data_IF_065898392329
#
_entry.id   IF_065898392329
#
_cell.length_a   1.000
_cell.length_b   1.000
_cell.length_c   1.000
_cell.angle_alpha   90.00
_cell.angle_beta   90.00
_cell.angle_gamma   90.00
#
_symmetry.space_group_name_H-M   'P 1'
#
loop_
_entity.id
_entity.type
_entity.pdbx_description
1 polymer ?
#
# COMPACT_ATOMS: atom_id res chain seq x y z
N UNK A 1 13.94 61.48 -38.12
CA UNK A 1 13.16 60.90 -38.84
C UNK A 1 12.53 59.73 -38.19
N UNK A 2 11.09 60.46 -38.06
CA UNK A 2 10.22 61.09 -38.10
C UNK A 2 8.97 60.80 -39.52
N UNK A 3 8.38 60.17 -39.66
CA UNK A 3 7.10 60.07 -40.05
C UNK A 3 6.88 59.61 -42.20
N UNK A 4 5.91 59.35 -42.18
CA UNK A 4 4.64 59.59 -42.14
C UNK A 4 3.65 58.29 -42.50
N UNK A 5 1.77 58.91 -42.98
CA UNK A 5 0.51 57.64 -42.54
C UNK A 5 -0.36 57.30 -43.47
N UNK A 6 -1.08 56.81 -42.95
CA UNK A 6 -2.72 57.55 -43.75
C UNK A 6 -3.58 56.19 -43.24
N UNK A 7 -5.10 56.93 -42.93
CA UNK A 7 -5.90 56.42 -42.84
C UNK A 7 -6.96 56.29 -43.96
N UNK A 8 -7.87 56.30 -44.20
CA UNK A 8 -9.25 55.67 -43.47
C UNK A 8 -10.36 54.45 -44.32
N UNK A 9 -11.46 53.88 -43.33
CA UNK A 9 -12.50 54.17 -43.67
C UNK A 9 -13.18 54.17 -42.50
N UNK A 10 -14.90 54.40 -41.93
CA UNK A 10 -15.37 54.80 -42.02
C UNK A 10 -16.66 54.94 -43.08
N UNK A 11 -17.81 54.21 -41.58
CA UNK A 11 -18.91 54.69 -41.80
C UNK A 11 -19.96 54.24 -40.71
N UNK A 12 -20.99 55.34 -40.30
CA UNK A 12 -21.45 55.90 -39.48
C UNK A 12 -23.32 55.39 -39.39
N UNK A 13 -24.11 55.02 -39.12
CA UNK A 13 -25.33 55.25 -39.25
C UNK A 13 -26.00 55.07 -37.84
N UNK A 14 -26.28 55.78 -37.06
CA UNK A 14 -27.64 56.16 -35.99
C UNK A 14 -28.93 56.20 -36.20
N UNK A 15 -30.27 56.70 -35.56
CA UNK A 15 -30.74 56.97 -34.40
C UNK A 15 -31.78 55.76 -34.15
N UNK A 16 -32.08 56.07 -32.81
CA UNK A 16 -33.54 56.48 -32.23
C UNK A 16 -34.34 55.59 -31.81
N UNK A 17 -35.05 55.24 -30.89
CA UNK A 17 -35.29 55.62 -29.33
C UNK A 17 -37.04 55.52 -30.01
N UNK A 18 -38.02 55.42 -28.83
CA UNK A 18 -39.18 55.72 -28.32
C UNK A 18 -40.20 54.40 -28.20
N UNK A 19 -40.59 54.49 -26.75
CA UNK A 19 -41.73 54.10 -25.97
C UNK A 19 -42.74 53.52 -26.03
N UNK A 20 -43.69 52.77 -25.10
CA UNK A 20 -45.09 52.59 -24.98
C UNK A 20 -45.32 51.44 -24.04
N UNK A 21 -45.44 51.20 -22.85
CA UNK A 21 -46.66 51.66 -21.95
C UNK A 21 -47.78 49.71 -22.38
N UNK A 22 -47.90 49.26 -21.20
CA UNK A 22 -49.08 49.21 -20.26
C UNK A 22 -49.01 48.43 -19.26
N UNK A 23 -49.47 48.16 -17.72
CA UNK A 23 -49.55 47.86 -17.04
C UNK A 23 -50.20 46.13 -16.35
N UNK A 24 -49.41 45.42 -15.85
CA UNK A 24 -49.96 43.64 -15.17
C UNK A 24 -49.26 43.44 -13.78
N UNK A 25 -50.02 44.21 -13.05
CA UNK A 25 -50.03 43.23 -11.71
C UNK A 25 -49.04 42.12 -11.18
N UNK A 26 -48.28 42.12 -10.27
CA UNK A 26 -47.68 41.36 -9.02
C UNK A 26 -48.79 40.53 -8.81
N UNK A 27 -48.72 39.37 -7.95
CA UNK A 27 -48.62 38.52 -6.76
C UNK A 27 -47.19 38.16 -6.09
N UNK A 28 -47.17 38.54 -5.11
CA UNK A 28 -46.53 38.33 -3.93
C UNK A 28 -46.27 36.79 -4.12
N UNK A 29 -45.28 35.84 -4.15
CA UNK A 29 -45.39 34.52 -3.26
C UNK A 29 -44.07 34.63 -2.33
N UNK A 30 -44.61 34.92 -1.17
CA UNK A 30 -43.70 34.53 0.38
C UNK A 30 -44.21 33.36 0.21
N UNK A 31 -43.16 32.59 1.24
CA UNK A 31 -43.25 31.34 1.78
C UNK A 31 -42.57 29.79 1.10
N UNK A 32 -41.33 29.56 1.22
CA UNK A 32 -40.81 28.39 1.40
C UNK A 32 -39.55 28.12 1.12
N UNK A 33 -39.01 28.82 1.50
CA UNK A 33 -37.07 28.52 2.01
C UNK A 33 -36.79 28.33 3.59
N UNK A 34 -36.09 27.37 3.49
CA UNK A 34 -35.75 26.79 5.06
C UNK A 34 -37.11 25.58 5.18
N UNK A 35 -35.93 24.54 4.72
CA UNK A 35 -36.50 22.99 5.54
C UNK A 35 -35.48 21.67 4.57
N UNK A 36 -34.23 22.44 4.00
CA UNK A 36 -33.54 21.21 3.41
C UNK A 36 -31.76 21.26 3.93
N UNK A 37 -31.67 22.02 4.55
CA UNK A 37 -29.98 22.02 4.86
C UNK A 37 -29.59 21.50 6.36
N UNK A 38 -30.44 20.68 6.93
CA UNK A 38 -29.12 20.60 8.32
C UNK A 38 -29.81 19.15 9.01
N UNK A 39 -29.46 18.42 8.22
CA UNK A 39 -29.04 17.00 8.42
C UNK A 39 -28.03 16.39 8.64
N UNK A 40 -27.18 16.98 7.63
CA UNK A 40 -25.90 15.93 7.54
C UNK A 40 -24.32 16.59 8.59
N UNK A 41 -24.38 17.68 9.42
CA UNK A 41 -23.58 18.42 10.07
C UNK A 41 -23.51 17.42 11.67
N UNK A 42 -24.84 16.60 11.81
CA UNK A 42 -25.12 16.10 13.11
C UNK A 42 -24.32 14.82 13.83
N UNK A 43 -24.64 13.67 12.33
CA UNK A 43 -24.44 12.33 12.38
C UNK A 43 -23.09 11.85 13.20
N UNK A 44 -21.83 12.97 12.99
CA UNK A 44 -20.76 12.36 13.65
C UNK A 44 -20.70 12.46 14.55
N UNK A 45 -21.24 13.30 15.97
CA UNK A 45 -21.38 13.89 17.01
C UNK A 45 -21.38 12.12 17.90
N UNK A 46 -20.76 11.89 18.35
CA UNK A 46 -20.78 10.67 19.33
C UNK A 46 -20.48 9.07 18.73
N UNK A 47 -20.39 8.97 17.23
CA UNK A 47 -20.17 7.94 16.22
C UNK A 47 -18.46 7.75 16.89
N UNK A 48 -17.85 8.73 17.08
CA UNK A 48 -16.00 8.02 17.41
C UNK A 48 -16.03 7.39 18.66
N UNK A 49 -16.98 8.23 19.71
CA UNK A 49 -17.63 7.30 20.82
C UNK A 49 -18.03 6.00 21.12
N UNK A 50 -19.36 5.59 19.99
CA UNK A 50 -19.86 4.40 19.50
C UNK A 50 -18.85 3.61 19.52
N UNK A 51 -17.70 3.61 18.12
CA UNK A 51 -16.95 2.95 17.57
C UNK A 51 -16.21 2.62 18.68
N UNK A 52 -15.60 3.22 19.59
CA UNK A 52 -14.84 2.94 20.80
C UNK A 52 -15.15 2.26 21.50
N UNK A 53 -16.24 2.04 21.73
CA UNK A 53 -16.43 1.42 22.74
C UNK A 53 -17.74 -0.08 22.51
N UNK A 54 -17.55 0.09 21.08
CA UNK A 54 -18.21 -1.36 20.53
C UNK A 54 -16.72 -2.15 20.80
N UNK A 55 -15.16 -1.59 20.03
CA UNK A 55 -14.20 -2.16 19.53
C UNK A 55 -13.65 -2.61 21.34
N UNK A 56 -13.67 -1.82 22.38
CA UNK A 56 -13.68 -1.56 23.75
C UNK A 56 -14.52 -3.35 24.30
N UNK A 57 -15.36 -3.72 23.96
CA UNK A 57 -16.36 -4.78 24.50
C UNK A 57 -16.99 -5.94 23.54
N UNK A 58 -16.23 -5.94 22.19
CA UNK A 58 -16.53 -7.20 21.31
C UNK A 58 -15.27 -7.32 20.84
N UNK A 59 -14.12 -6.20 20.78
CA UNK A 59 -13.04 -6.40 20.37
C UNK A 59 -12.74 -5.95 18.43
N UNK A 60 -11.75 -6.63 17.93
CA UNK A 60 -11.56 -6.68 16.48
C UNK A 60 -13.07 -7.17 15.25
N UNK A 61 -13.47 -8.50 15.72
CA UNK A 61 -14.68 -8.98 15.17
C UNK A 61 -15.89 -8.30 15.35
N UNK A 62 -15.83 -7.43 15.89
CA UNK A 62 -17.17 -6.38 15.92
C UNK A 62 -17.20 -5.48 14.56
N UNK A 63 -15.98 -5.00 14.38
CA UNK A 63 -15.69 -3.98 13.37
C UNK A 63 -15.33 -4.11 11.88
N UNK A 64 -15.88 -3.78 10.82
CA UNK A 64 -15.39 -3.64 9.54
C UNK A 64 -14.18 -3.30 9.34
N UNK A 65 -13.61 -3.35 8.30
CA UNK A 65 -12.13 -2.93 8.24
C UNK A 65 -11.88 -1.54 8.17
N UNK A 66 -13.37 -1.07 7.41
CA UNK A 66 -13.08 0.61 7.20
C UNK A 66 -13.31 1.29 9.10
N UNK A 67 -13.81 0.96 9.58
CA UNK A 67 -14.38 1.33 11.31
C UNK A 67 -13.05 1.28 11.57
N UNK A 68 -12.39 -0.11 11.36
CA UNK A 68 -10.73 0.10 12.08
C UNK A 68 -9.61 0.70 11.69
N UNK A 69 -10.35 1.28 10.72
CA UNK A 69 -8.91 2.15 9.76
C UNK A 69 -9.79 3.52 10.11
N UNK A 70 -10.80 4.02 10.53
CA UNK A 70 -11.49 5.14 10.73
C UNK A 70 -10.90 5.37 12.31
N UNK A 71 -10.99 4.42 13.09
CA UNK A 71 -10.45 4.60 14.70
C UNK A 71 -9.10 5.01 14.65
N UNK A 72 -8.35 4.57 13.91
CA UNK A 72 -7.01 4.70 13.93
C UNK A 72 -6.81 6.53 13.03
N UNK A 73 -7.68 6.76 12.22
CA UNK A 73 -7.55 7.87 11.48
C UNK A 73 -8.07 8.96 12.15
N UNK A 74 -8.85 8.27 13.63
CA UNK A 74 -9.36 9.82 14.48
C UNK A 74 -8.39 9.97 15.26
N UNK A 75 -7.57 9.66 15.69
CA UNK A 75 -5.95 9.84 16.22
C UNK A 75 -4.99 10.57 15.50
N UNK A 76 -4.74 10.40 14.41
CA UNK A 76 -4.27 11.02 13.33
C UNK A 76 -4.72 12.50 12.58
N UNK A 77 -6.14 12.27 12.80
CA UNK A 77 -6.91 13.42 11.85
C UNK A 77 -7.95 13.69 12.69
N UNK A 78 -7.61 15.16 14.03
CA UNK A 78 -8.02 15.45 14.74
C UNK A 78 -9.25 16.61 14.46
N UNK A 79 -10.84 16.56 15.08
CA UNK A 79 -11.76 17.37 14.70
C UNK A 79 -12.38 16.87 13.18
N UNK A 80 -12.12 16.14 12.20
CA UNK A 80 -12.93 16.11 11.05
C UNK A 80 -13.58 14.50 10.95
N UNK A 81 -14.35 14.69 10.11
CA UNK A 81 -14.88 12.97 9.60
C UNK A 81 -13.70 12.06 8.55
N UNK A 82 -14.16 11.20 9.65
CA UNK A 82 -12.52 10.27 8.90
C UNK A 82 -13.17 9.10 8.19
N UNK A 83 -14.43 8.68 8.38
CA UNK A 83 -15.04 7.65 7.47
C UNK A 83 -14.97 7.97 5.97
N UNK A 84 -15.11 8.73 5.44
CA UNK A 84 -15.07 9.11 3.94
C UNK A 84 -13.45 8.84 3.59
N UNK A 85 -12.46 9.13 4.64
CA UNK A 85 -11.45 8.93 3.97
C UNK A 85 -11.02 7.43 4.05
N UNK A 86 -11.16 6.96 5.02
CA UNK A 86 -11.14 5.17 5.41
C UNK A 86 -11.64 4.61 4.33
N UNK A 87 -12.81 4.81 3.76
CA UNK A 87 -13.60 4.33 2.98
C UNK A 87 -12.56 4.63 1.50
N UNK A 88 -12.34 5.42 1.09
CA UNK A 88 -11.26 5.93 -0.19
C UNK A 88 -10.11 5.32 -0.06
N UNK A 89 -9.66 4.87 1.37
CA UNK A 89 -8.38 4.36 1.32
C UNK A 89 -8.31 2.79 1.34
N UNK A 90 -9.47 2.12 1.28
CA UNK A 90 -9.91 0.94 1.17
C UNK A 90 -10.51 0.68 -0.15
N UNK A 91 -11.08 1.86 -0.82
CA UNK A 91 -11.47 1.57 -2.20
C UNK A 91 -10.11 1.22 -3.21
N UNK A 92 -9.76 2.40 -2.75
CA UNK A 92 -8.00 2.28 -3.92
C UNK A 92 -6.96 1.26 -3.11
N UNK A 93 -7.18 0.85 -2.26
CA UNK A 93 -6.04 -0.22 -2.16
C UNK A 93 -6.56 -1.77 -1.51
N UNK A 94 -7.59 -1.91 -1.76
CA UNK A 94 -8.58 -3.52 -1.69
C UNK A 94 -8.91 -3.31 -0.06
N UNK A 95 -7.63 -3.91 0.50
CA UNK A 95 -7.51 -4.18 1.69
C UNK A 95 -6.76 -3.46 2.87
N UNK A 96 -7.05 -3.93 4.27
CA UNK A 96 -6.29 -3.00 5.28
C UNK A 96 -4.45 -3.49 4.86
N UNK A 97 -4.00 -4.76 4.72
CA UNK A 97 -2.85 -4.56 4.30
C UNK A 97 -2.53 -4.10 2.90
N UNK A 98 -3.39 -3.71 2.29
CA UNK A 98 -2.64 -2.93 0.91
C UNK A 98 -2.81 -1.27 1.32
N UNK A 99 -3.41 -1.07 2.23
CA UNK A 99 -3.18 0.15 3.03
C UNK A 99 -2.12 0.53 3.41
N UNK A 100 -1.78 -0.47 4.69
CA UNK A 100 -0.33 -0.56 5.19
C UNK A 100 0.58 -0.46 4.22
N UNK A 101 0.90 -1.38 3.20
CA UNK A 101 1.49 -1.63 2.52
C UNK A 101 2.40 -0.56 1.43
N UNK A 102 1.20 0.31 0.56
CA UNK A 102 0.80 1.48 0.18
C UNK A 102 2.35 1.93 0.46
N UNK A 103 3.35 3.10 -0.78
CA UNK A 103 4.05 3.59 -0.48
C UNK A 103 3.52 5.30 -0.04
N UNK A 104 4.35 6.16 0.96
CA UNK A 104 3.76 7.48 1.32
C UNK A 104 3.17 7.97 0.14
N UNK A 105 3.66 8.20 -1.12
CA UNK A 105 3.40 8.96 -2.59
C UNK A 105 1.86 8.68 -2.84
N UNK A 106 1.36 7.50 -2.98
CA UNK A 106 0.23 7.19 -3.24
C UNK A 106 -0.71 6.94 -2.43
N UNK A 107 -0.40 7.04 -1.08
CA UNK A 107 -1.36 7.45 0.15
C UNK A 107 -1.82 8.53 0.27
N UNK A 108 -0.62 9.78 0.12
CA UNK A 108 -0.78 10.88 -0.29
C UNK A 108 -1.80 11.75 -1.25
N UNK A 109 -2.64 10.50 -2.30
CA UNK A 109 -2.91 11.12 -3.43
C UNK A 109 -4.23 11.02 -3.14
N UNK A 110 -4.97 10.04 -1.47
CA UNK A 110 -6.07 10.14 -1.12
C UNK A 110 -5.99 11.41 -0.58
N UNK A 111 -7.34 12.21 -0.91
CA UNK A 111 -7.90 13.54 -0.07
C UNK A 111 -8.14 13.10 0.91
N UNK A 112 -7.44 13.92 2.04
CA UNK A 112 -7.24 14.19 3.54
C UNK A 112 -6.18 13.16 4.49
N UNK A 113 -5.44 12.98 3.90
CA UNK A 113 -3.94 12.24 4.10
C UNK A 113 -3.08 13.37 3.62
N UNK A 114 -2.63 13.84 4.59
CA UNK A 114 -1.11 14.44 4.21
C UNK A 114 0.14 13.76 4.38
N UNK A 115 1.45 14.47 4.44
CA UNK A 115 2.72 13.64 4.81
C UNK A 115 2.62 13.13 5.81
N UNK A 116 2.03 13.78 7.49
CA UNK A 116 2.08 13.23 8.63
C UNK A 116 1.30 11.89 8.94
N UNK A 117 0.25 11.91 8.11
CA UNK A 117 -0.68 10.90 8.28
C UNK A 117 0.24 9.65 7.44
N UNK A 118 0.33 9.79 6.48
CA UNK A 118 1.34 8.68 5.33
C UNK A 118 2.36 8.06 6.35
N UNK A 119 3.11 9.12 7.00
CA UNK A 119 4.15 8.71 7.86
C UNK A 119 3.52 7.88 8.73
N UNK A 120 2.72 8.07 9.59
CA UNK A 120 2.18 7.57 10.86
C UNK A 120 1.93 6.01 10.51
N UNK A 121 0.94 5.83 9.24
CA UNK A 121 0.66 4.65 8.71
C UNK A 121 1.47 3.73 8.16
N UNK A 122 2.38 4.42 7.89
CA UNK A 122 3.89 3.47 7.40
C UNK A 122 5.02 3.55 8.98
N UNK A 123 4.49 4.12 9.66
CA UNK A 123 5.17 3.75 10.96
C UNK A 123 4.22 2.33 11.70
N UNK A 124 3.32 2.31 11.42
CA UNK A 124 2.48 1.17 12.17
C UNK A 124 2.85 -0.04 11.14
N UNK A 125 2.82 -0.06 10.26
CA UNK A 125 3.49 -1.00 9.08
C UNK A 125 4.90 -1.58 9.15
N UNK A 126 6.08 -0.74 9.62
CA UNK A 126 6.87 -0.97 10.03
C UNK A 126 6.80 -1.42 11.44
N UNK A 127 6.29 -1.67 12.05
CA UNK A 127 6.07 -1.81 13.58
C UNK A 127 5.23 -3.37 13.42
N UNK A 128 4.58 -3.38 13.19
CA UNK A 128 3.77 -4.88 12.65
C UNK A 128 5.32 -5.33 12.06
N UNK A 129 5.53 -5.21 11.14
CA UNK A 129 6.82 -5.90 10.37
C UNK A 129 7.76 -6.61 11.48
N UNK A 130 8.40 -5.54 12.38
CA UNK A 130 9.53 -5.54 13.32
C UNK A 130 9.00 -6.85 14.67
N UNK A 131 7.91 -6.23 14.83
CA UNK A 131 6.93 -7.59 15.33
C UNK A 131 6.91 -8.91 14.91
N UNK A 132 6.57 -9.51 13.71
CA UNK A 132 6.67 -10.61 12.95
C UNK A 132 8.39 -10.88 12.86
N UNK A 133 9.21 -9.75 12.43
CA UNK A 133 10.34 -10.93 12.37
C UNK A 133 11.34 -11.44 13.88
N UNK A 134 10.61 -10.17 14.79
CA UNK A 134 11.35 -10.76 16.20
C UNK A 134 10.89 -11.71 16.56
N UNK A 135 9.40 -12.10 15.74
CA UNK A 135 8.99 -13.48 16.59
C UNK A 135 9.78 -15.09 15.94
N UNK A 136 10.65 -14.74 14.71
CA UNK A 136 11.33 -15.67 14.18
C UNK A 136 12.81 -15.74 13.96
N UNK A 137 13.33 -14.80 14.80
CA UNK A 137 14.35 -14.69 15.51
C UNK A 137 14.82 -15.43 16.37
N UNK A 138 16.05 -16.50 16.27
CA UNK A 138 16.67 -17.07 17.16
C UNK A 138 15.67 -18.65 17.39
N UNK A 139 14.15 -18.68 17.10
CA UNK A 139 13.54 -19.20 16.59
C UNK A 139 13.83 -20.78 15.68
N UNK A 140 13.38 -22.04 15.98
CA UNK A 140 13.50 -22.99 14.24
C UNK A 140 12.43 -22.06 13.45
N UNK A 141 12.55 -21.78 11.99
CA UNK A 141 12.01 -20.65 11.14
C UNK A 141 11.00 -22.10 10.62
N UNK A 142 11.33 -23.31 10.40
CA UNK A 142 10.64 -24.62 10.15
C UNK A 142 9.65 -25.11 11.18
N UNK A 143 9.52 -24.36 12.06
CA UNK A 143 8.75 -25.16 13.42
C UNK A 143 7.57 -24.54 12.89
N UNK A 144 7.18 -23.34 12.26
CA UNK A 144 6.32 -22.79 12.12
C UNK A 144 6.10 -22.01 10.50
N UNK A 145 6.29 -23.12 9.05
CA UNK A 145 6.41 -22.78 7.73
C UNK A 145 5.59 -21.19 7.92
N UNK A 146 4.11 -21.33 8.41
CA UNK A 146 2.69 -20.25 8.28
C UNK A 146 3.73 -19.07 9.07
N UNK A 147 4.41 -19.11 10.22
CA UNK A 147 5.23 -17.72 10.16
C UNK A 147 5.77 -17.26 9.50
N UNK A 148 6.86 -18.11 8.90
CA UNK A 148 7.51 -17.53 7.76
C UNK A 148 6.87 -16.56 6.45
N UNK A 149 5.91 -17.43 6.36
CA UNK A 149 5.38 -16.90 4.96
C UNK A 149 4.32 -15.65 5.71
N UNK A 150 3.68 -15.30 7.30
CA UNK A 150 2.92 -14.19 7.17
C UNK A 150 4.53 -13.13 7.62
N UNK A 151 5.42 -13.41 8.03
CA UNK A 151 6.21 -12.46 7.92
C UNK A 151 6.51 -12.27 6.52
N UNK A 152 6.84 -13.25 5.21
CA UNK A 152 7.43 -12.44 4.05
C UNK A 152 6.26 -11.97 3.79
N UNK A 153 4.93 -12.07 3.71
CA UNK A 153 3.76 -11.35 3.31
C UNK A 153 3.65 -9.72 3.94
N UNK A 154 3.85 -9.81 4.90
CA UNK A 154 3.99 -8.62 5.78
C UNK A 154 4.96 -7.69 5.20
N UNK A 155 6.61 -8.17 4.90
CA UNK A 155 7.69 -7.73 4.60
C UNK A 155 7.70 -7.04 3.00
N UNK A 156 6.83 -7.97 2.09
CA UNK A 156 7.19 -8.09 0.66
C UNK A 156 6.08 -8.03 -0.40
N UNK A 157 4.66 -7.82 0.42
CA UNK A 157 3.00 -8.28 -0.60
C UNK A 157 3.19 -6.90 -1.21
N UNK A 158 3.10 -5.64 -0.57
CA UNK A 158 2.72 -4.66 -1.01
C UNK A 158 4.04 -3.53 -1.52
N UNK A 159 5.17 -4.17 -1.55
CA UNK A 159 6.36 -3.74 -2.21
C UNK A 159 6.45 -3.53 -3.41
N UNK A 160 6.29 -2.34 -3.84
CA UNK A 160 6.09 -1.80 -5.82
C UNK A 160 7.25 -2.39 -6.57
N UNK A 161 8.38 -2.71 -6.11
CA UNK A 161 9.70 -3.23 -6.83
C UNK A 161 9.92 -4.43 -6.70
N UNK A 162 10.17 -4.98 -7.34
CA UNK A 162 10.97 -6.46 -7.51
C UNK A 162 12.27 -6.72 -6.51
N UNK A 163 12.06 -7.20 -5.27
CA UNK A 163 12.81 -7.20 -4.39
C UNK A 163 13.39 -8.98 -4.01
N UNK A 164 14.35 -9.25 -4.21
CA UNK A 164 15.27 -10.81 -3.78
C UNK A 164 15.74 -10.75 -2.07
N UNK A 165 15.33 -11.39 -1.21
CA UNK A 165 15.18 -11.84 0.05
C UNK A 165 15.37 -13.03 0.04
N UNK A 166 16.80 -12.95 1.27
CA UNK A 166 16.76 -14.71 1.80
C UNK A 166 17.55 -14.49 3.23
N UNK A 167 16.68 -15.17 3.50
CA UNK A 167 16.52 -15.76 5.11
C UNK A 167 17.73 -16.78 5.38
N UNK A 168 18.88 -17.11 5.98
CA UNK A 168 20.01 -17.49 6.27
C UNK A 168 19.94 -18.08 7.70
N UNK A 169 20.13 -19.52 7.17
CA UNK A 169 20.09 -20.30 8.68
C UNK A 169 20.83 -20.81 8.72
N UNK A 170 21.04 -21.19 10.28
CA UNK A 170 22.19 -22.30 11.15
C UNK A 170 21.49 -24.18 10.99
N UNK A 171 22.42 -24.48 11.68
CA UNK A 171 21.97 -25.88 11.57
C UNK A 171 20.92 -26.79 12.70
N UNK A 172 20.43 -25.96 13.33
CA UNK A 172 19.23 -25.54 13.51
C UNK A 172 17.97 -25.11 13.16
N UNK A 173 17.94 -24.64 11.93
CA UNK A 173 17.04 -24.05 11.19
C UNK A 173 16.63 -22.58 11.78
N UNK A 174 17.37 -22.34 12.70
CA UNK A 174 17.14 -20.91 13.44
C UNK A 174 17.76 -19.72 12.40
N UNK A 175 16.77 -18.53 12.62
CA UNK A 175 17.31 -17.86 11.64
C UNK A 175 18.45 -16.89 12.13
N UNK A 176 19.46 -16.79 11.52
CA UNK A 176 20.69 -16.13 11.60
C UNK A 176 20.48 -14.74 10.91
N UNK A 177 20.09 -14.63 9.90
CA UNK A 177 19.78 -12.89 9.19
C UNK A 177 18.89 -13.55 7.97
N UNK A 178 18.40 -11.60 8.20
CA UNK A 178 17.25 -12.02 6.96
C UNK A 178 17.87 -10.70 6.50
N UNK A 179 18.29 -10.63 4.80
CA UNK A 179 18.85 -9.64 3.93
C UNK A 179 17.77 -9.67 2.60
N UNK A 180 17.70 -8.37 2.48
CA UNK A 180 17.24 -8.22 1.09
C UNK A 180 18.33 -7.94 -0.10
N UNK A 181 18.93 -8.84 -0.50
CA UNK A 181 20.41 -8.91 -1.29
C UNK A 181 19.98 -7.91 -2.91
N UNK A 182 18.96 -7.99 -2.89
CA UNK A 182 18.98 -7.09 -3.90
C UNK A 182 17.36 -6.15 -4.15
N UNK A 183 17.48 -4.91 -4.88
CA UNK A 183 16.03 -3.99 -4.99
C UNK A 183 16.26 -3.53 -6.27
N UNK A 184 15.80 -4.06 -7.22
CA UNK A 184 16.09 -4.22 -8.64
C UNK A 184 14.85 -2.86 -9.26
N UNK A 185 14.90 -2.12 -10.33
CA UNK A 185 13.94 -1.88 -11.03
C UNK A 185 12.89 -2.17 -11.61
N UNK A 186 12.13 -1.36 -12.52
CA UNK A 186 10.93 -2.06 -13.45
C UNK A 186 11.20 -3.54 -14.22
N UNK A 187 12.26 -3.61 -14.37
CA UNK A 187 12.54 -4.68 -15.54
C UNK A 187 13.43 -6.01 -15.25
N UNK A 188 13.42 -6.42 -14.37
CA UNK A 188 14.22 -7.27 -12.98
C UNK A 188 15.58 -6.83 -12.80
N UNK A 189 16.22 -7.21 -11.74
CA UNK A 189 17.46 -7.21 -11.93
C UNK A 189 18.56 -8.63 -11.69
N UNK A 190 19.42 -9.07 -12.16
CA UNK A 190 19.80 -10.45 -11.94
C UNK A 190 20.36 -10.52 -10.88
N UNK A 191 20.14 -11.67 -9.98
CA UNK A 191 20.48 -12.41 -8.68
C UNK A 191 21.62 -12.91 -9.16
N UNK A 192 22.97 -12.90 -8.63
CA UNK A 192 24.17 -13.39 -8.86
C UNK A 192 24.38 -14.57 -7.45
N UNK A 193 24.26 -16.28 -8.00
CA UNK A 193 24.29 -17.08 -7.43
C UNK A 193 25.58 -16.97 -6.42
N UNK A 194 26.69 -16.55 -6.56
CA UNK A 194 27.91 -16.73 -6.23
C UNK A 194 27.65 -15.11 -5.11
N UNK A 195 27.31 -14.44 -4.92
CA UNK A 195 27.26 -13.46 -3.92
C UNK A 195 25.99 -13.85 -2.92
N UNK A 196 25.00 -15.14 -3.30
CA UNK A 196 23.94 -15.69 -2.41
C UNK A 196 25.28 -16.46 -1.36
N UNK A 197 25.58 -17.50 -2.01
CA UNK A 197 26.56 -18.09 -1.68
C UNK A 197 27.94 -17.91 -1.05
N UNK A 198 28.77 -16.85 -1.58
CA UNK A 198 29.37 -16.44 -0.46
C UNK A 198 29.12 -15.31 0.55
N UNK A 199 27.80 -14.96 0.66
CA UNK A 199 27.23 -14.28 1.86
C UNK A 199 26.49 -14.98 2.53
N UNK A 200 25.93 -16.51 2.47
CA UNK A 200 25.85 -17.75 3.26
C UNK A 200 27.22 -18.12 3.50
N UNK A 201 28.28 -18.54 3.60
CA UNK A 201 29.74 -18.60 3.83
C UNK A 201 29.76 -17.34 5.08
N UNK A 202 30.13 -16.53 4.62
CA UNK A 202 30.36 -15.17 5.95
C UNK A 202 29.02 -15.09 7.32
N UNK A 203 27.81 -15.36 6.64
CA UNK A 203 27.20 -15.54 7.81
C UNK A 203 27.16 -17.17 8.75
N UNK A 204 27.67 -18.24 8.32
CA UNK A 204 28.40 -19.50 8.44
C UNK A 204 26.73 -20.22 8.25
N UNK A 205 26.04 -19.82 7.00
CA UNK A 205 24.61 -20.43 7.19
C UNK A 205 24.47 -21.96 6.72
N UNK A 206 23.59 -22.89 7.28
CA UNK A 206 23.85 -24.11 6.68
C UNK A 206 22.70 -23.87 6.20
N UNK A 207 21.72 -23.55 5.66
CA UNK A 207 20.47 -23.34 4.99
C UNK A 207 20.28 -22.25 4.65
N UNK A 208 19.22 -22.00 3.19
CA UNK A 208 18.44 -20.36 2.73
C UNK A 208 17.20 -21.20 2.73
N UNK A 209 16.51 -19.98 2.73
CA UNK A 209 14.90 -19.78 2.13
C UNK A 209 15.24 -18.68 1.29
N UNK A 210 15.13 -18.73 -0.13
CA UNK A 210 14.84 -17.82 -1.30
C UNK A 210 13.70 -17.14 -1.14
N UNK A 211 13.39 -15.95 -1.50
CA UNK A 211 12.10 -14.91 -1.50
C UNK A 211 12.26 -14.09 -2.34
N UNK A 212 11.33 -14.03 -3.65
CA UNK A 212 10.93 -12.41 -3.94
C UNK A 212 9.47 -12.27 -4.26
N UNK A 213 9.42 -10.81 -4.40
CA UNK A 213 7.71 -10.43 -4.56
C UNK A 213 7.68 -10.31 -6.00
N UNK A 214 6.41 -10.59 -6.27
CA UNK A 214 5.50 -10.04 -7.88
C UNK A 214 4.98 -8.57 -7.73
N UNK A 215 5.47 -7.81 -7.74
CA UNK A 215 4.75 -6.59 -7.78
C UNK A 215 3.57 -6.42 -8.51
N UNK A 216 3.09 -7.05 -9.63
CA UNK A 216 2.33 -7.70 -10.60
C UNK A 216 0.70 -8.27 -9.38
N UNK A 217 1.08 -8.92 -8.48
CA UNK A 217 0.76 -9.55 -7.16
C UNK A 217 0.26 -11.28 -8.09
N UNK A 218 0.78 -11.83 -9.28
CA UNK A 218 0.61 -13.12 -9.43
C UNK A 218 1.82 -13.95 -8.76
N UNK A 219 1.41 -14.61 -7.88
CA UNK A 219 2.96 -15.88 -7.04
C UNK A 219 3.19 -17.02 -8.33
N UNK A 220 2.96 -16.96 -9.39
CA UNK A 220 2.93 -17.84 -10.61
C UNK A 220 4.60 -18.14 -10.70
N UNK A 221 5.52 -18.68 -10.72
CA UNK A 221 7.27 -18.49 -10.86
C UNK A 221 7.08 -18.70 -12.39
N UNK A 222 7.74 -17.80 -12.89
CA UNK A 222 8.54 -18.01 -14.28
C UNK A 222 9.67 -18.67 -14.61
N UNK A 223 9.89 -18.86 -15.84
CA UNK A 223 11.08 -19.93 -16.36
C UNK A 223 12.60 -19.65 -15.67
N UNK A 224 12.82 -17.94 -15.53
CA UNK A 224 13.76 -17.23 -14.99
C UNK A 224 14.26 -17.38 -13.30
N UNK A 225 13.08 -17.50 -12.72
CA UNK A 225 13.09 -17.82 -11.37
C UNK A 225 13.45 -19.10 -11.24
N UNK A 226 13.11 -20.27 -11.26
CA UNK A 226 13.05 -21.64 -12.02
C UNK A 226 14.96 -22.00 -12.00
N UNK A 227 15.16 -21.22 -13.54
CA UNK A 227 16.51 -21.19 -13.63
C UNK A 227 17.36 -21.23 -12.80
N UNK A 228 17.16 -19.42 -12.45
CA UNK A 228 17.97 -19.28 -11.27
C UNK A 228 17.84 -19.65 -10.02
N UNK A 229 17.01 -20.11 -9.46
CA UNK A 229 16.90 -21.15 -8.23
C UNK A 229 17.50 -22.60 -8.08
N UNK A 230 17.76 -23.26 -9.78
CA UNK A 230 18.45 -24.25 -9.83
C UNK A 230 20.05 -24.44 -9.62
N UNK A 231 20.31 -23.35 -10.30
CA UNK A 231 21.66 -22.77 -10.26
C UNK A 231 22.30 -22.10 -8.78
N UNK A 232 21.55 -21.80 -7.68
CA UNK A 232 21.70 -21.40 -6.43
C UNK A 232 22.05 -22.71 -5.73
N UNK A 233 20.82 -24.04 -6.22
CA UNK A 233 20.74 -25.16 -5.49
C UNK A 233 22.03 -25.77 -5.91
N UNK A 234 22.55 -26.09 -7.00
CA UNK A 234 23.65 -26.48 -7.50
C UNK A 234 24.89 -26.28 -6.97
N UNK A 235 25.22 -24.43 -7.00
CA UNK A 235 26.82 -24.35 -6.60
C UNK A 235 26.76 -24.23 -4.82
N UNK A 236 25.37 -24.15 -4.16
CA UNK A 236 25.16 -24.20 -3.00
C UNK A 236 25.20 -25.71 -2.26
N UNK A 237 24.98 -26.72 -3.04
CA UNK A 237 25.13 -28.18 -2.61
C UNK A 237 26.72 -28.70 -2.50
N UNK A 238 27.44 -28.45 -3.37
CA UNK A 238 29.11 -28.82 -2.58
C UNK A 238 29.50 -28.37 -1.80
N UNK A 239 28.85 -26.95 -0.79
CA UNK A 239 29.50 -26.14 0.03
C UNK A 239 28.49 -26.59 1.18
N UNK A 240 27.72 -27.55 1.50
CA UNK A 240 27.03 -28.14 2.30
C UNK A 240 25.66 -27.36 2.79
N UNK A 241 25.38 -26.44 1.95
CA UNK A 241 24.66 -25.18 2.36
C UNK A 241 23.11 -25.60 1.42
N UNK A 242 22.26 -26.08 2.17
CA UNK A 242 21.00 -26.45 1.70
C UNK A 242 19.77 -25.21 1.64
N UNK A 243 19.17 -25.17 0.19
CA UNK A 243 18.48 -24.13 -0.48
C UNK A 243 17.04 -25.43 -0.07
N UNK A 244 15.80 -24.74 1.17
CA UNK A 244 14.91 -25.25 1.78
C UNK A 244 14.12 -24.97 1.12
N UNK A 245 13.85 -23.79 0.17
CA UNK A 245 12.83 -23.56 -0.89
C UNK A 245 13.02 -22.26 -1.02
N UNK A 246 12.01 -21.18 -2.22
CA UNK A 246 12.15 -20.46 -3.01
C UNK A 246 10.26 -20.46 -2.94
N UNK A 247 10.38 -18.86 -2.24
CA UNK A 247 9.27 -19.00 -1.95
C UNK A 247 8.41 -17.45 -2.66
N UNK A 248 7.93 -17.32 -4.12
CA UNK A 248 7.29 -15.93 -4.35
C UNK A 248 5.69 -15.52 -3.27
N UNK A 249 6.31 -14.39 -3.66
CA UNK A 249 5.21 -13.82 -2.46
C UNK A 249 4.33 -12.97 -3.75
N UNK A 250 3.19 -13.18 -3.83
CA UNK A 250 1.89 -12.33 -4.60
C UNK A 250 1.41 -11.06 -3.40
N UNK A 251 0.12 -10.58 -3.86
CA UNK A 251 -0.82 -9.94 -2.96
C UNK A 251 -1.56 -10.37 -2.26
N UNK A 252 -2.04 -11.51 -2.81
CA UNK A 252 -3.42 -12.18 -1.72
C UNK A 252 -2.83 -14.22 -1.92
N UNK A 253 -1.75 -14.13 -1.90
CA UNK A 253 -0.80 -15.67 -2.16
C UNK A 253 0.71 -15.82 -1.92
N UNK A 254 1.08 -17.09 -2.03
CA UNK A 254 2.00 -17.46 -2.53
C UNK A 254 2.56 -18.00 -3.14
N UNK A 255 3.52 -18.45 -4.07
CA UNK A 255 3.98 -19.76 -5.02
C UNK A 255 5.39 -20.73 -3.72
N UNK A 256 5.33 -22.09 -3.73
CA UNK A 256 6.57 -22.31 -3.23
C UNK A 256 7.41 -23.80 -4.59
N UNK A 257 8.23 -23.02 -5.06
CA UNK A 257 8.98 -24.01 -5.85
C UNK A 257 9.01 -25.90 -5.67
N UNK A 258 9.40 -25.47 -3.93
CA UNK A 258 9.48 -27.39 -3.82
C UNK A 258 8.40 -27.52 -3.73
N UNK A 259 6.92 -26.92 -3.60
CA UNK A 259 5.46 -27.82 -3.43
C UNK A 259 5.15 -27.99 -4.78
N UNK A 260 5.28 -27.30 -5.92
CA UNK A 260 5.33 -27.21 -7.29
C UNK A 260 6.08 -28.25 -7.72
N UNK A 261 6.96 -28.64 -7.00
CA UNK A 261 7.72 -30.20 -7.30
C UNK A 261 8.99 -29.34 -8.73
N UNK A 262 9.42 -27.79 -8.76
CA UNK A 262 9.71 -27.17 -9.35
C UNK A 262 12.10 -27.37 -9.28
N UNK A 263 11.82 -27.66 -7.97
CA UNK A 263 13.36 -27.53 -7.09
C UNK A 263 13.29 -29.43 -5.99
#
# INVERSE_FOLDING_TARGET
>A
MTKPPFSPDGDTSQPADERGFFAGQQPKRAGAAIAAVQQDDAHYHGHRDRLRTRYREHGDTALADYEILELLLFRLIPRRDTKPIAKALLERFGTLAGVFGASPALLQEVKGIGEAVAFDLKLISTVTHRTLKSGLKGKQVLASWSSVIDYCHAAMAHETREQFRILFLDKRNALIADEVQQTGTIDHTPVYPREVVKRALELSATALILVHNHPSGDPAPSRADIEMTRLIVDIAKPLEITVHDHIIIGKDGHASLKSLRLI
#
